data_IF_745567996776
#
_entry.id   IF_745567996776
#
_cell.length_a   1.000
_cell.length_b   1.000
_cell.length_c   1.000
_cell.angle_alpha   90.00
_cell.angle_beta   90.00
_cell.angle_gamma   90.00
#
_symmetry.space_group_name_H-M   'P 1'
#
loop_
_entity.id
_entity.type
_entity.pdbx_description
1 polymer ?
#
# COMPACT_ATOMS: atom_id res chain seq x y z
N UNK A 1 -32.01 16.53 -13.23
CA UNK A 1 -31.76 14.70 -12.87
C UNK A 1 -31.60 15.12 -11.78
N UNK A 2 -31.92 14.72 -10.75
CA UNK A 2 -31.53 13.86 -9.68
C UNK A 2 -30.82 13.04 -9.72
N UNK A 3 -29.66 12.98 -8.95
CA UNK A 3 -29.02 11.93 -8.89
C UNK A 3 -28.84 11.02 -7.71
N UNK A 4 -29.38 9.26 -7.65
CA UNK A 4 -29.81 8.93 -6.25
C UNK A 4 -28.51 8.92 -5.59
N UNK A 5 -28.64 8.53 -4.14
CA UNK A 5 -27.54 8.82 -3.41
C UNK A 5 -26.33 7.72 -3.81
N UNK A 6 -25.85 7.58 -3.50
CA UNK A 6 -24.25 6.58 -3.49
C UNK A 6 -25.49 5.48 -2.48
N UNK A 7 -25.36 3.56 -3.21
CA UNK A 7 -25.39 2.72 -2.34
C UNK A 7 -24.71 2.82 -1.11
N UNK A 8 -22.87 2.94 -0.89
CA UNK A 8 -21.97 2.86 -0.36
C UNK A 8 -21.62 4.30 0.01
N UNK A 9 -21.24 4.14 1.55
CA UNK A 9 -20.65 5.91 1.66
C UNK A 9 -19.26 6.05 0.93
N UNK A 10 -18.99 6.97 0.78
CA UNK A 10 -17.37 7.12 0.83
C UNK A 10 -16.68 7.29 1.77
N UNK A 11 -16.77 6.96 2.96
CA UNK A 11 -15.91 6.37 4.02
C UNK A 11 -15.98 4.64 3.87
N UNK A 12 -15.99 4.16 2.53
CA UNK A 12 -16.30 2.70 2.91
C UNK A 12 -15.16 2.40 1.52
N UNK A 13 -15.03 3.45 0.80
CA UNK A 13 -13.84 3.19 -0.25
C UNK A 13 -12.59 4.16 -0.09
N UNK A 14 -12.96 5.03 1.05
CA UNK A 14 -12.15 5.93 1.11
C UNK A 14 -10.66 5.35 1.29
N UNK A 15 -9.34 5.90 1.20
CA UNK A 15 -8.49 5.44 1.25
C UNK A 15 -7.56 6.03 1.74
N UNK A 16 -8.15 7.60 2.10
CA UNK A 16 -7.85 8.36 3.22
C UNK A 16 -7.16 8.10 4.76
N UNK A 17 -7.29 6.96 5.76
CA UNK A 17 -7.15 6.43 6.39
C UNK A 17 -6.22 5.73 6.41
N UNK A 18 -5.51 5.34 4.81
CA UNK A 18 -4.60 4.69 4.42
C UNK A 18 -2.82 5.68 4.62
N UNK A 19 -3.49 6.98 4.14
CA UNK A 19 -2.46 7.93 3.65
C UNK A 19 -2.17 8.74 5.03
N UNK A 20 -2.66 8.60 6.28
CA UNK A 20 -2.85 9.07 7.56
C UNK A 20 -1.93 8.59 8.08
N UNK A 21 -1.62 6.64 7.97
CA UNK A 21 -1.73 5.99 8.25
C UNK A 21 -0.28 5.38 7.99
N UNK A 22 0.37 6.60 6.99
CA UNK A 22 1.40 5.80 5.64
C UNK A 22 1.90 4.95 5.38
N UNK A 23 0.38 4.28 5.11
CA UNK A 23 0.32 2.52 4.72
C UNK A 23 0.47 2.53 3.23
N UNK A 24 0.80 1.60 1.82
CA UNK A 24 0.62 1.62 1.12
C UNK A 24 -0.95 1.65 0.76
N UNK A 25 -1.40 2.44 -0.61
CA UNK A 25 -3.01 2.49 -1.13
C UNK A 25 -3.12 1.35 -1.70
N UNK A 26 -1.90 0.59 -2.15
CA UNK A 26 -2.69 -0.49 -3.50
C UNK A 26 -1.66 -1.59 -2.82
N UNK A 27 -2.31 -2.47 -4.00
CA UNK A 27 -1.58 -4.04 -3.98
C UNK A 27 0.20 -3.97 -4.73
N UNK A 28 0.72 -2.97 -5.29
CA UNK A 28 1.31 -3.21 -6.31
C UNK A 28 3.05 -3.93 -5.73
N UNK A 29 2.40 -3.89 -4.44
CA UNK A 29 3.94 -4.27 -3.80
C UNK A 29 3.89 -6.34 -4.18
N UNK A 30 2.50 -6.92 -3.60
CA UNK A 30 2.01 -7.88 -3.97
C UNK A 30 2.48 -8.17 -5.79
N UNK A 31 1.76 -7.23 -6.43
CA UNK A 31 1.99 -7.62 -7.90
C UNK A 31 3.48 -7.84 -8.27
N UNK A 32 3.86 -6.98 -7.68
CA UNK A 32 5.76 -7.13 -8.27
C UNK A 32 6.09 -8.25 -7.73
N UNK A 33 5.28 -8.82 -6.63
CA UNK A 33 6.04 -9.78 -5.59
C UNK A 33 5.71 -10.71 -7.18
N UNK A 34 4.24 -11.17 -6.96
CA UNK A 34 3.97 -12.45 -8.42
C UNK A 34 4.54 -12.15 -9.53
N UNK A 35 4.47 -10.78 -9.75
CA UNK A 35 5.67 -10.68 -10.94
C UNK A 35 6.47 -11.66 -10.76
N UNK A 36 7.62 -11.28 -10.26
CA UNK A 36 9.15 -11.85 -10.06
C UNK A 36 8.68 -13.38 -9.18
N UNK A 37 8.05 -13.35 -8.53
CA UNK A 37 7.47 -15.58 -8.44
C UNK A 37 7.68 -16.02 -9.62
N UNK A 38 6.47 -15.46 -10.89
CA UNK A 38 5.97 -16.19 -11.88
C UNK A 38 7.50 -16.63 -12.59
N UNK A 39 8.17 -15.47 -12.73
CA UNK A 39 9.66 -15.40 -13.32
C UNK A 39 10.40 -16.60 -12.93
N UNK A 40 10.32 -16.46 -11.51
CA UNK A 40 11.36 -17.53 -11.19
C UNK A 40 10.88 -18.71 -11.23
N UNK A 41 10.09 -19.54 -10.89
CA UNK A 41 9.12 -20.46 -11.03
C UNK A 41 9.34 -20.99 -13.29
N UNK A 42 9.24 -19.68 -13.85
CA UNK A 42 9.68 -20.23 -15.25
C UNK A 42 8.69 -20.38 -15.94
N UNK A 43 7.84 -21.41 -15.44
CA UNK A 43 6.00 -22.00 -15.95
C UNK A 43 5.28 -21.36 -15.24
N UNK A 44 3.93 -21.38 -16.51
CA UNK A 44 2.47 -20.59 -16.10
C UNK A 44 2.04 -21.58 -14.91
N UNK A 45 2.21 -22.96 -15.56
CA UNK A 45 1.30 -23.72 -14.53
C UNK A 45 2.41 -25.19 -14.35
N UNK A 46 3.18 -24.49 -12.82
CA UNK A 46 4.21 -25.76 -12.08
C UNK A 46 2.92 -26.66 -11.78
N UNK A 47 3.70 -28.05 -11.88
CA UNK A 47 2.63 -28.91 -10.64
C UNK A 47 3.03 -28.61 -9.52
N UNK A 48 2.10 -29.02 -8.35
CA UNK A 48 1.75 -28.34 -7.10
C UNK A 48 3.42 -28.73 -6.25
N UNK A 49 4.11 -29.91 -6.98
CA UNK A 49 5.16 -30.12 -5.65
C UNK A 49 6.34 -28.92 -6.56
N UNK A 50 6.80 -28.90 -7.23
CA UNK A 50 7.47 -27.72 -7.66
C UNK A 50 7.15 -26.38 -7.54
N UNK A 51 5.76 -26.19 -6.90
CA UNK A 51 5.48 -24.68 -6.92
C UNK A 51 5.14 -24.90 -5.15
N UNK A 52 5.06 -25.96 -4.04
CA UNK A 52 5.66 -25.23 -2.88
C UNK A 52 6.92 -25.11 -3.05
N UNK A 53 7.98 -26.32 -3.72
CA UNK A 53 9.44 -25.89 -3.48
C UNK A 53 9.91 -24.59 -3.57
N UNK A 54 9.62 -24.11 -4.71
CA UNK A 54 9.84 -22.70 -5.08
C UNK A 54 9.00 -21.54 -4.36
N UNK A 55 8.25 -21.88 -3.51
CA UNK A 55 7.68 -20.95 -2.68
C UNK A 55 8.57 -21.07 -1.39
N UNK A 56 8.59 -22.52 -1.06
CA UNK A 56 9.74 -22.43 0.44
C UNK A 56 10.71 -21.45 -0.13
N UNK A 57 11.50 -21.88 -0.85
CA UNK A 57 12.83 -21.17 -1.64
C UNK A 57 12.61 -19.51 -1.57
N UNK A 58 11.65 -18.88 -2.15
CA UNK A 58 11.17 -17.60 -1.95
C UNK A 58 10.91 -16.97 -0.57
N UNK A 59 9.99 -17.74 0.03
CA UNK A 59 10.53 -17.55 1.54
C UNK A 59 11.38 -17.73 2.25
N UNK A 60 12.56 -18.65 2.35
CA UNK A 60 13.59 -18.78 2.86
C UNK A 60 14.83 -16.67 2.33
N UNK A 61 14.96 -16.92 1.03
CA UNK A 61 15.32 -15.82 0.32
C UNK A 61 14.54 -14.39 1.20
N UNK A 62 13.57 -14.63 1.34
CA UNK A 62 12.62 -13.16 2.25
C UNK A 62 13.10 -12.80 3.79
N UNK A 63 13.08 -13.93 4.30
CA UNK A 63 13.06 -14.07 5.65
C UNK A 63 14.82 -13.77 5.73
N UNK A 64 15.87 -14.26 5.16
CA UNK A 64 17.24 -14.11 4.91
C UNK A 64 17.64 -11.87 4.52
N UNK A 65 16.61 -11.58 3.80
CA UNK A 65 16.30 -10.46 3.44
C UNK A 65 16.06 -9.29 4.91
N UNK A 66 15.12 -9.98 5.07
CA UNK A 66 14.34 -9.63 6.57
C UNK A 66 15.41 -9.65 7.57
N UNK A 67 16.00 -10.51 7.53
CA UNK A 67 17.41 -10.70 9.21
C UNK A 67 18.32 -9.80 8.70
N UNK A 68 18.78 -9.58 7.35
CA UNK A 68 19.52 -8.66 6.93
C UNK A 68 19.48 -7.08 7.26
N UNK A 69 18.16 -7.07 6.80
CA UNK A 69 17.29 -5.20 7.17
C UNK A 69 17.59 -5.22 8.62
N UNK A 70 17.17 -6.06 9.73
CA UNK A 70 17.19 -5.79 11.07
C UNK A 70 18.59 -5.83 11.78
N UNK A 71 19.32 -6.36 11.11
CA UNK A 71 20.56 -6.39 11.51
C UNK A 71 21.33 -4.86 10.99
N UNK A 72 20.86 -4.32 9.77
CA UNK A 72 21.32 -3.03 9.23
C UNK A 72 20.60 -2.14 9.85
N UNK A 73 19.95 -2.13 10.42
CA UNK A 73 18.87 -1.13 10.77
C UNK A 73 18.48 0.06 10.00
N UNK A 74 19.09 -0.22 8.80
CA UNK A 74 18.76 1.01 7.47
C UNK A 74 17.53 0.64 7.32
N UNK A 75 16.63 1.81 6.88
CA UNK A 75 15.81 1.70 6.19
C UNK A 75 15.89 1.87 4.87
N UNK A 76 14.86 0.99 4.14
CA UNK A 76 14.90 0.72 2.31
C UNK A 76 14.99 2.08 1.65
N UNK A 77 16.18 2.56 0.90
CA UNK A 77 16.28 4.06 0.67
C UNK A 77 14.98 4.12 -0.51
N UNK A 78 14.08 5.16 -0.16
CA UNK A 78 13.17 5.11 -1.13
C UNK A 78 13.49 6.51 -2.00
N UNK A 79 13.25 6.43 -3.26
CA UNK A 79 13.39 7.61 -4.37
C UNK A 79 13.22 9.48 -3.49
N UNK A 80 13.93 10.09 -3.97
CA UNK A 80 13.06 11.44 -3.53
C UNK A 80 12.01 11.43 -3.61
N UNK A 81 11.78 11.42 -5.34
CA UNK A 81 10.51 11.92 -5.91
C UNK A 81 9.61 11.15 -5.38
N UNK A 82 9.53 10.00 -4.74
CA UNK A 82 8.30 8.76 -3.69
C UNK A 82 8.07 9.76 -2.71
N UNK A 83 8.80 10.13 -2.16
CA UNK A 83 8.75 10.93 -0.79
C UNK A 83 8.20 12.30 -0.89
N UNK A 84 8.57 13.14 -2.08
CA UNK A 84 8.06 14.16 -2.41
C UNK A 84 6.54 13.89 -2.55
N UNK A 85 6.17 12.92 -3.32
CA UNK A 85 4.54 12.77 -3.57
C UNK A 85 3.99 12.63 -2.10
N UNK A 86 4.64 11.47 -1.80
CA UNK A 86 4.19 10.84 0.18
C UNK A 86 4.26 12.56 0.66
N UNK A 87 4.55 12.81 0.96
CA UNK A 87 4.34 14.80 1.54
C UNK A 87 3.38 15.78 0.94
N UNK A 88 3.79 15.53 -0.13
CA UNK A 88 2.35 16.01 -1.18
C UNK A 88 0.75 15.60 -0.58
N UNK A 89 0.53 14.56 -0.34
CA UNK A 89 -0.43 13.78 -0.35
C UNK A 89 -1.17 13.79 1.33
N UNK A 90 0.29 14.10 2.34
CA UNK A 90 0.02 13.73 3.56
C UNK A 90 -0.67 15.41 4.11
N UNK A 91 0.55 16.27 3.09
CA UNK A 91 -0.59 17.89 3.10
C UNK A 91 -1.77 18.08 2.77
N UNK A 92 -1.92 17.69 1.61
CA UNK A 92 -3.73 17.75 1.10
C UNK A 92 -4.40 17.29 2.11
N UNK A 93 -4.34 15.66 2.65
CA UNK A 93 -5.49 14.94 3.47
C UNK A 93 -5.36 15.62 4.77
N UNK A 94 -4.30 16.25 5.30
CA UNK A 94 -4.41 17.52 6.35
C UNK A 94 -5.59 18.64 6.48
N UNK A 95 -5.63 19.27 4.82
CA UNK A 95 -6.01 20.37 5.01
C UNK A 95 -7.50 19.86 4.16
N UNK A 96 -7.81 19.02 4.08
CA UNK A 96 -9.20 18.71 3.74
C UNK A 96 -9.63 18.34 5.11
N UNK A 97 -8.78 17.42 6.21
CA UNK A 97 -9.41 17.51 7.51
C UNK A 97 -9.45 18.78 8.01
N UNK A 98 -8.46 19.60 8.02
CA UNK A 98 -8.99 21.10 8.78
C UNK A 98 -10.02 21.88 8.47
N UNK A 99 -9.91 22.07 7.02
CA UNK A 99 -11.28 22.24 6.04
C UNK A 99 -12.64 21.71 6.68
N UNK A 100 -12.51 20.38 6.92
CA UNK A 100 -13.93 20.04 7.45
C UNK A 100 -14.28 19.69 8.50
N UNK A 101 -13.12 20.08 9.31
CA UNK A 101 -13.31 20.74 10.87
C UNK A 101 -14.30 21.90 11.10
N UNK A 102 -13.33 22.93 10.49
CA UNK A 102 -14.21 24.32 10.49
C UNK A 102 -15.74 23.99 10.08
N UNK A 103 -15.50 23.54 9.06
CA UNK A 103 -17.20 23.88 8.34
C UNK A 103 -18.23 22.92 9.11
N UNK A 104 -17.69 21.59 9.85
CA UNK A 104 -18.65 21.30 11.02
C UNK A 104 -18.56 22.11 12.24
N UNK A 105 -17.69 22.92 12.63
CA UNK A 105 -17.59 24.18 13.79
C UNK A 105 -18.64 25.08 13.27
N UNK A 106 -18.95 25.45 12.51
CA UNK A 106 -19.95 26.67 11.59
C UNK A 106 -21.44 26.21 11.71
N UNK A 107 -21.48 25.17 10.91
CA UNK A 107 -23.10 23.97 11.13
C UNK A 107 -23.56 24.03 12.50
N UNK A 108 -22.68 24.02 13.56
CA UNK A 108 -23.06 23.68 14.79
C UNK A 108 -23.50 24.91 15.51
N UNK A 109 -23.77 26.05 14.87
CA UNK A 109 -24.15 27.26 16.01
C UNK A 109 -25.56 27.41 15.29
#
# INVERSE_FOLDING_TARGET
>A
MIRAPPRFTPAFWSVQPLVEQGLPRGNNSVESWHSRYSKVVGVSHPGVWPFISRLQQQQAATDDRLRALLRSQQPQRQRKAVLAKEAALERISKNVRDIASEVLFECNC
#
